data_IF_873499707695
#
_entry.id   IF_873499707695
#
_cell.length_a   1.000
_cell.length_b   1.000
_cell.length_c   1.000
_cell.angle_alpha   90.00
_cell.angle_beta   90.00
_cell.angle_gamma   90.00
#
_symmetry.space_group_name_H-M   'P 1'
#
loop_
_entity.id
_entity.type
_entity.pdbx_description
1 polymer ?
#
# COMPACT_ATOMS: atom_id res chain seq x y z
N UNK A 1 -3.11 15.17 -13.03
CA UNK A 1 -3.05 14.86 -12.05
C UNK A 1 -4.05 15.23 -10.53
N UNK A 2 -4.37 15.56 -10.60
CA UNK A 2 -5.65 16.51 -8.99
C UNK A 2 -4.43 17.11 -8.76
N UNK A 3 -2.89 17.40 -9.01
CA UNK A 3 -2.15 18.57 -8.06
C UNK A 3 -1.17 18.77 -9.34
N UNK A 4 -0.63 20.15 -8.76
CA UNK A 4 0.59 20.66 -9.43
C UNK A 4 1.99 19.84 -9.02
N UNK A 5 2.78 19.88 -9.85
CA UNK A 5 4.14 19.16 -9.98
C UNK A 5 4.60 19.89 -8.92
N UNK A 6 4.86 21.17 -8.24
CA UNK A 6 5.47 21.81 -6.99
C UNK A 6 5.05 21.10 -6.27
N UNK A 7 4.42 20.85 -5.76
CA UNK A 7 3.65 20.09 -4.53
C UNK A 7 4.80 18.82 -3.95
N UNK A 8 4.99 18.30 -5.01
CA UNK A 8 6.05 16.81 -4.60
C UNK A 8 7.60 17.67 -4.17
N UNK A 9 7.77 18.90 -5.11
CA UNK A 9 9.10 19.79 -4.51
C UNK A 9 9.42 20.02 -3.09
N UNK A 10 7.87 20.82 -2.85
CA UNK A 10 7.98 21.30 -1.45
C UNK A 10 7.51 19.93 -0.63
N UNK A 11 7.13 18.87 -0.49
CA UNK A 11 7.04 17.56 0.18
C UNK A 11 8.57 17.05 0.30
N UNK A 12 9.44 17.22 -0.67
CA UNK A 12 10.56 16.53 -0.65
C UNK A 12 12.06 17.96 0.39
N UNK A 13 11.08 19.24 0.39
CA UNK A 13 12.28 19.92 1.21
C UNK A 13 12.04 20.22 2.58
N UNK A 14 12.96 19.57 3.47
CA UNK A 14 13.45 19.63 4.57
C UNK A 14 13.23 21.10 5.62
N UNK A 15 13.50 21.90 5.07
CA UNK A 15 13.19 23.36 5.40
C UNK A 15 12.04 23.77 5.23
N UNK A 16 11.37 23.42 4.14
CA UNK A 16 9.78 23.88 3.52
C UNK A 16 8.97 24.51 5.13
N UNK A 17 8.49 25.95 5.58
CA UNK A 17 8.10 26.49 6.54
C UNK A 17 6.54 25.95 6.74
N UNK A 18 6.00 25.54 7.57
CA UNK A 18 4.15 25.65 8.03
C UNK A 18 3.57 26.60 6.72
N UNK A 19 3.90 27.32 6.52
CA UNK A 19 3.33 28.65 5.93
C UNK A 19 3.40 28.03 4.20
N UNK A 20 4.53 27.41 3.80
CA UNK A 20 4.22 26.74 2.38
C UNK A 20 3.85 25.45 2.27
N UNK A 21 3.75 24.55 3.26
CA UNK A 21 3.42 23.23 3.06
C UNK A 21 1.33 23.54 3.27
N UNK A 22 1.27 24.56 4.51
CA UNK A 22 -0.48 24.64 4.03
C UNK A 22 -0.40 25.33 3.09
N UNK A 23 0.03 26.07 1.99
CA UNK A 23 -0.28 26.73 0.77
C UNK A 23 -0.59 25.47 -0.18
N UNK A 24 0.09 24.79 0.07
CA UNK A 24 -0.01 23.44 -0.79
C UNK A 24 -1.55 22.95 -1.21
N UNK A 25 -2.14 23.00 0.10
CA UNK A 25 -3.86 22.82 -0.42
C UNK A 25 -4.37 23.46 -1.57
N UNK A 26 -4.17 24.53 -1.53
CA UNK A 26 -4.67 25.16 -2.93
C UNK A 26 -4.00 24.30 -4.37
N UNK A 27 -2.68 23.46 -4.44
CA UNK A 27 -2.36 23.16 -5.61
C UNK A 27 -2.87 21.17 -5.76
N UNK A 28 -3.64 21.27 -5.09
CA UNK A 28 -3.96 19.69 -4.63
C UNK A 28 -6.17 19.44 -4.92
N UNK A 29 -6.49 18.67 -5.80
CA UNK A 29 -7.61 18.74 -5.59
C UNK A 29 -8.93 18.37 -4.66
N UNK A 30 -9.56 18.89 -4.39
CA UNK A 30 -10.52 18.67 -3.62
C UNK A 30 -10.39 17.39 -3.16
N UNK A 31 -10.81 16.41 -3.75
CA UNK A 31 -10.80 15.14 -3.84
C UNK A 31 -10.01 14.28 -3.09
N UNK A 32 -8.53 14.33 -3.56
CA UNK A 32 -7.44 13.89 -2.76
C UNK A 32 -7.08 15.06 -1.49
N UNK A 33 -7.35 16.05 -1.49
CA UNK A 33 -7.05 16.62 0.04
C UNK A 33 -8.67 15.64 1.25
N UNK A 34 -9.59 15.77 0.66
CA UNK A 34 -10.31 14.99 1.49
C UNK A 34 -10.37 13.58 2.12
N UNK A 35 -9.62 12.58 1.07
CA UNK A 35 -9.38 11.59 1.64
C UNK A 35 -7.92 11.68 2.20
N UNK A 36 -7.05 12.35 1.82
CA UNK A 36 -5.54 12.45 2.96
C UNK A 36 -6.31 12.72 4.27
N UNK A 37 -7.16 13.92 4.27
CA UNK A 37 -7.71 14.33 5.24
C UNK A 37 -8.47 13.19 6.45
N UNK A 38 -9.22 12.57 5.69
CA UNK A 38 -9.68 11.66 6.46
C UNK A 38 -8.92 10.04 6.21
N UNK A 39 -7.79 10.10 5.77
CA UNK A 39 -6.69 9.04 6.07
C UNK A 39 -5.95 9.53 7.63
N UNK A 40 -5.33 10.65 7.53
CA UNK A 40 -4.98 11.55 9.11
C UNK A 40 -5.90 11.41 9.89
N UNK A 41 -7.34 11.94 9.90
CA UNK A 41 -8.30 11.92 11.00
C UNK A 41 -8.69 10.23 11.31
N UNK A 42 -8.35 9.45 10.33
CA UNK A 42 -8.76 7.99 10.81
C UNK A 42 -8.12 7.31 12.45
N UNK A 43 -9.10 6.63 13.21
CA UNK A 43 -8.14 6.37 14.16
C UNK A 43 -7.17 5.47 13.93
N UNK A 44 -6.62 4.93 12.83
CA UNK A 44 -5.12 4.31 13.02
C UNK A 44 -4.03 5.12 12.75
N UNK A 45 -4.51 6.30 12.63
CA UNK A 45 -3.16 7.33 12.68
C UNK A 45 -3.58 8.25 13.88
N UNK A 46 -4.89 8.04 14.72
CA UNK A 46 -5.22 9.13 15.43
C UNK A 46 -4.78 8.83 16.49
N UNK A 47 -4.45 7.47 16.67
CA UNK A 47 -4.33 7.05 18.73
C UNK A 47 -2.85 7.42 19.00
N UNK A 48 -1.96 8.31 18.97
CA UNK A 48 -0.99 8.92 19.49
C UNK A 48 -1.39 10.59 19.84
N UNK A 49 -2.48 11.16 19.20
CA UNK A 49 -2.72 12.88 19.74
C UNK A 49 -4.55 12.68 19.43
N UNK A 50 -4.83 13.11 20.64
CA UNK A 50 -5.86 13.17 20.87
C UNK A 50 -6.37 14.93 20.02
N UNK A 51 -7.16 14.72 18.96
CA UNK A 51 -7.49 15.69 18.49
C UNK A 51 -8.06 15.47 16.29
N UNK A 52 -9.07 16.32 16.21
CA UNK A 52 -8.79 16.43 14.51
C UNK A 52 -8.29 17.03 14.36
N UNK A 53 -7.66 16.98 13.08
CA UNK A 53 -6.91 17.42 11.81
C UNK A 53 -7.96 18.07 11.33
N UNK A 54 -7.35 19.84 10.91
CA UNK A 54 -8.07 20.87 10.10
C UNK A 54 -7.04 21.59 9.26
N UNK A 55 -5.48 21.46 9.22
CA UNK A 55 -4.67 22.51 8.35
C UNK A 55 -4.23 21.04 7.63
N UNK A 56 -3.76 21.53 6.63
CA UNK A 56 -2.79 20.30 5.83
C UNK A 56 -1.51 19.94 6.46
N UNK A 57 -0.81 21.45 7.10
CA UNK A 57 0.17 21.41 8.01
C UNK A 57 0.26 20.25 9.01
N UNK A 58 -0.82 20.04 9.67
CA UNK A 58 -1.35 18.89 10.97
C UNK A 58 -1.47 17.63 10.25
N UNK A 59 -1.85 17.23 9.25
CA UNK A 59 -1.59 16.05 7.76
C UNK A 59 -0.13 15.98 8.18
N UNK A 60 0.50 16.85 7.15
CA UNK A 60 1.69 16.51 7.16
C UNK A 60 3.01 16.03 8.31
N UNK A 61 2.81 16.90 9.30
CA UNK A 61 2.89 16.60 10.44
C UNK A 61 2.51 15.45 10.83
N UNK A 62 1.52 14.70 11.03
CA UNK A 62 1.35 13.83 11.39
C UNK A 62 1.83 12.15 10.53
N UNK A 63 1.27 12.40 9.27
CA UNK A 63 1.85 11.31 8.29
C UNK A 63 2.95 11.32 7.89
N UNK A 64 3.76 12.46 7.89
CA UNK A 64 5.54 12.51 7.68
C UNK A 64 5.19 12.78 6.09
N UNK A 65 6.35 14.02 5.47
CA UNK A 65 5.98 14.32 4.10
C UNK A 65 6.30 13.33 3.03
N UNK A 66 7.17 12.30 3.43
CA UNK A 66 7.41 10.79 2.18
C UNK A 66 5.55 10.31 2.22
N UNK A 67 5.55 10.24 2.91
CA UNK A 67 4.31 9.69 3.48
C UNK A 67 2.98 10.35 2.45
N UNK A 68 2.74 11.55 2.86
CA UNK A 68 1.92 12.28 2.35
C UNK A 68 2.08 12.58 0.78
N UNK A 69 3.48 12.84 0.50
CA UNK A 69 3.95 12.48 -1.23
C UNK A 69 3.49 11.33 -1.71
N UNK A 70 4.10 10.45 -0.93
CA UNK A 70 3.20 9.32 -1.59
C UNK A 70 1.72 8.87 -1.84
N UNK A 71 0.92 8.93 -1.03
CA UNK A 71 -0.44 8.87 -0.81
C UNK A 71 -0.81 10.35 -1.55
N UNK A 72 -0.55 10.87 -2.23
CA UNK A 72 -0.89 12.32 -3.13
C UNK A 72 -0.80 11.86 -4.55
N UNK A 73 0.53 10.98 -4.92
CA UNK A 73 0.68 10.02 -6.10
C UNK A 73 -0.45 8.88 -6.57
N UNK A 74 -0.42 8.59 -5.28
CA UNK A 74 -1.07 6.72 -5.38
C UNK A 74 -3.04 7.64 -5.67
N UNK A 75 -3.23 8.12 -4.89
CA UNK A 75 -4.29 8.64 -5.16
C UNK A 75 -5.13 9.54 -6.45
N UNK A 76 -3.79 10.57 -6.78
CA UNK A 76 -3.69 10.93 -8.37
C UNK A 76 -3.97 9.91 -9.16
N UNK A 77 -3.13 8.98 -9.11
CA UNK A 77 -3.13 7.89 -10.24
C UNK A 77 -4.90 7.07 -10.32
N UNK A 78 -5.21 7.24 -8.98
CA UNK A 78 -6.89 5.95 -8.57
C UNK A 78 -7.61 6.93 -9.35
N UNK A 79 -7.47 8.33 -9.46
CA UNK A 79 -8.90 9.49 -9.86
C UNK A 79 -8.53 9.35 -11.34
N UNK A 80 -7.20 9.28 -11.82
CA UNK A 80 -7.07 9.17 -13.95
C UNK A 80 -8.12 7.99 -13.87
N UNK A 81 -8.47 6.91 -13.42
CA UNK A 81 -9.21 5.55 -14.00
C UNK A 81 -10.53 5.29 -12.63
N UNK A 82 -11.07 6.51 -12.44
CA UNK A 82 -11.83 6.23 -11.77
C UNK A 82 -13.57 5.46 -12.12
N UNK A 83 -13.73 4.21 -10.91
CA UNK A 83 -14.99 3.52 -11.50
C UNK A 83 -14.28 1.80 -12.49
N UNK A 84 -13.19 1.69 -12.31
CA UNK A 84 -12.35 1.22 -13.23
C UNK A 84 -12.40 0.08 -12.03
N UNK A 85 -13.14 -0.73 -11.68
CA UNK A 85 -12.85 -2.17 -11.09
C UNK A 85 -11.77 -3.09 -10.69
N UNK A 86 -10.60 -2.82 -11.84
CA UNK A 86 -9.12 -3.96 -12.29
C UNK A 86 -8.53 -2.82 -10.89
N UNK A 87 -8.43 -1.52 -11.41
CA UNK A 87 -7.30 -0.57 -10.93
C UNK A 87 -8.31 -0.13 -8.96
N UNK A 88 -9.17 -0.14 -8.87
CA UNK A 88 -9.91 -0.51 -7.46
C UNK A 88 -9.68 -1.65 -6.97
N UNK A 89 -9.11 -2.59 -7.37
CA UNK A 89 -8.81 -4.05 -7.03
C UNK A 89 -7.47 -3.37 -6.28
N UNK A 90 -6.52 -2.98 -7.34
CA UNK A 90 -4.89 -2.86 -7.41
C UNK A 90 -4.81 -2.31 -6.38
N UNK A 91 -5.88 -0.64 -5.89
CA UNK A 91 -5.44 0.09 -5.06
C UNK A 91 -6.15 -0.58 -3.47
N UNK A 92 -7.23 -1.08 -3.77
CA UNK A 92 -7.60 -1.90 -2.54
C UNK A 92 -6.25 -2.98 -1.65
N UNK A 93 -5.66 -3.71 -2.16
CA UNK A 93 -4.55 -4.58 -2.20
C UNK A 93 -3.47 -4.02 -1.23
N UNK A 94 -3.00 -2.63 -2.43
CA UNK A 94 -1.52 -2.04 -2.02
C UNK A 94 -2.24 -1.38 -0.57
N UNK A 95 -3.40 -0.73 -0.64
CA UNK A 95 -4.19 -0.15 0.89
C UNK A 95 -3.82 -1.00 2.15
N UNK A 96 -4.47 -2.02 1.60
CA UNK A 96 -4.34 -3.67 2.83
C UNK A 96 -2.81 -4.04 2.87
N UNK A 97 -2.08 -4.02 1.85
CA UNK A 97 -0.98 -4.27 2.35
C UNK A 97 0.02 -3.47 3.30
N UNK A 98 -0.30 -2.20 3.10
CA UNK A 98 -0.03 -0.92 4.40
C UNK A 98 -0.21 -1.19 5.48
N UNK A 99 -2.03 -1.22 5.47
CA UNK A 99 -2.23 -1.31 7.04
C UNK A 99 -2.19 -2.70 7.36
N UNK A 100 -1.96 -3.53 7.10
CA UNK A 100 -1.57 -5.27 7.64
C UNK A 100 -0.15 -5.08 7.90
N UNK A 101 0.96 -4.35 6.90
CA UNK A 101 2.71 -4.08 6.70
C UNK A 101 2.52 -3.30 8.00
N UNK A 102 1.32 -2.09 8.56
CA UNK A 102 2.22 -1.32 9.92
C UNK A 102 2.02 -2.27 10.98
N UNK A 103 0.64 -2.92 10.79
CA UNK A 103 0.35 -3.56 12.45
C UNK A 103 1.77 -4.48 12.53
N UNK A 104 1.69 -5.69 11.75
CA UNK A 104 2.78 -6.46 11.87
C UNK A 104 3.96 -5.74 12.03
N UNK A 105 4.74 -4.37 11.66
CA UNK A 105 5.60 -4.03 12.27
C UNK A 105 5.84 -3.72 13.74
N UNK A 106 4.63 -2.90 14.21
CA UNK A 106 4.29 -2.64 15.12
C UNK A 106 4.34 -3.91 16.61
N UNK A 107 3.69 -5.51 15.91
CA UNK A 107 3.64 -6.17 16.60
C UNK A 107 5.10 -7.02 16.64
N UNK A 108 6.03 -6.65 15.97
CA UNK A 108 7.39 -7.18 16.00
C UNK A 108 8.31 -6.05 17.07
N UNK A 109 7.60 -5.17 17.32
CA UNK A 109 8.33 -4.30 17.76
C UNK A 109 9.80 -3.00 17.25
N UNK A 110 9.16 -3.37 15.96
CA UNK A 110 10.43 -2.06 15.10
C UNK A 110 10.05 -0.73 15.56
N UNK A 111 11.04 -0.10 15.52
CA UNK A 111 11.05 1.67 15.15
C UNK A 111 10.21 1.93 14.88
N UNK A 112 9.56 3.16 14.71
CA UNK A 112 8.76 4.46 14.10
C UNK A 112 9.35 3.86 12.79
N UNK A 113 9.71 4.82 12.49
CA UNK A 113 10.71 5.03 11.38
C UNK A 113 10.89 3.60 10.28
N UNK A 114 10.85 2.74 11.26
CA UNK A 114 10.84 0.90 10.17
C UNK A 114 9.17 1.04 9.91
N UNK A 115 8.67 0.95 11.22
CA UNK A 115 7.19 0.71 10.55
C UNK A 115 6.70 1.71 9.31
N UNK A 116 7.02 3.27 9.39
CA UNK A 116 6.87 3.79 8.44
C UNK A 116 7.24 3.34 7.01
N UNK A 117 8.10 2.92 7.14
CA UNK A 117 8.98 2.17 5.65
C UNK A 117 7.78 1.08 5.21
N UNK A 118 7.86 0.26 6.36
CA UNK A 118 7.26 -1.28 5.83
C UNK A 118 5.31 -0.67 5.41
N UNK A 119 4.85 0.41 6.19
CA UNK A 119 3.74 0.79 5.48
C UNK A 119 3.81 1.55 4.25
N UNK A 120 5.11 2.33 3.89
CA UNK A 120 4.66 2.78 2.52
C UNK A 120 5.01 1.88 1.51
N UNK A 121 6.38 1.04 1.69
CA UNK A 121 6.33 0.04 1.28
C UNK A 121 5.00 -1.43 0.31
N UNK A 122 3.85 -1.62 1.66
CA UNK A 122 2.56 -1.88 1.22
C UNK A 122 1.85 -1.42 0.53
N UNK A 123 1.77 0.11 0.66
CA UNK A 123 1.28 1.20 -0.53
C UNK A 123 1.30 1.26 -1.26
N UNK A 124 3.23 0.97 -1.79
CA UNK A 124 3.71 1.34 -3.30
C UNK A 124 4.01 -0.50 -4.06
N UNK A 125 3.52 -1.54 -3.09
CA UNK A 125 3.60 -3.09 -3.66
C UNK A 125 3.07 -2.86 -4.79
N UNK A 126 2.05 -2.98 -5.58
CA UNK A 126 1.73 -2.40 -6.93
C UNK A 126 1.12 -1.12 -8.16
N UNK A 127 2.27 -0.30 -7.50
CA UNK A 127 2.08 0.34 -8.55
C UNK A 127 2.38 0.49 -9.99
N UNK A 128 3.23 -0.33 -9.81
CA UNK A 128 3.91 -0.82 -11.19
C UNK A 128 2.58 -1.38 -12.05
N UNK A 129 2.11 -2.54 -11.38
CA UNK A 129 0.69 -3.01 -12.13
C UNK A 129 0.10 -2.30 -12.21
N UNK A 130 -0.82 -1.23 -11.18
CA UNK A 130 -1.32 -0.20 -11.35
C UNK A 130 -1.21 0.48 -13.13
N UNK A 131 0.10 1.50 -12.79
CA UNK A 131 0.66 1.85 -14.32
C UNK A 131 0.27 1.15 -15.59
N UNK A 132 0.69 -0.29 -15.56
CA UNK A 132 0.80 -1.17 -16.92
C UNK A 132 -1.00 -0.98 -16.88
N UNK A 133 -1.81 -1.40 -16.34
CA UNK A 133 -3.50 -1.28 -16.19
C UNK A 133 -3.65 -0.16 -16.66
N UNK A 134 -3.19 0.90 -16.36
CA UNK A 134 -3.71 1.98 -16.72
C UNK A 134 -3.59 2.27 -18.31
N UNK A 135 -1.89 2.36 -18.67
CA UNK A 135 -1.89 2.31 -19.54
C UNK A 135 -2.32 1.27 -20.81
N UNK A 136 -2.59 0.27 -20.45
CA UNK A 136 -3.49 -0.89 -21.41
C UNK A 136 -4.96 -0.30 -21.63
N UNK A 137 -4.94 0.30 -21.02
CA UNK A 137 -6.43 0.98 -20.75
C UNK A 137 -6.87 2.13 -21.60
N UNK A 138 -5.83 3.20 -21.51
CA UNK A 138 -5.52 4.25 -22.22
C UNK A 138 -5.46 4.25 -23.67
N UNK A 139 -4.22 2.85 -24.02
CA UNK A 139 -3.73 3.18 -25.36
C UNK A 139 -3.37 1.66 -26.22
N UNK A 140 -4.11 0.70 -25.17
CA UNK A 140 -3.57 -0.74 -25.55
C UNK A 140 -4.62 -1.52 -25.19
N UNK A 141 -5.99 -1.29 -25.10
CA UNK A 141 -7.08 -2.31 -24.61
C UNK A 141 -7.27 -3.63 -25.02
N UNK A 142 -7.11 -3.84 -26.64
CA UNK A 142 -7.14 -4.68 -27.19
C UNK A 142 -5.85 -5.27 -27.53
N UNK A 143 -4.43 -4.94 -26.86
CA UNK A 143 -3.50 -5.77 -26.98
C UNK A 143 -3.23 -7.01 -26.02
N UNK A 144 -3.32 -7.89 -26.86
CA UNK A 144 -3.33 -9.06 -25.93
C UNK A 144 -1.98 -9.90 -25.16
N UNK A 145 -0.60 -8.95 -25.80
CA UNK A 145 0.19 -9.37 -25.33
C UNK A 145 0.50 -8.78 -23.76
N UNK A 146 -0.48 -7.53 -23.53
CA UNK A 146 -0.14 -7.23 -22.43
C UNK A 146 -1.04 -8.31 -21.22
N UNK A 147 -0.90 -9.31 -21.18
CA UNK A 147 -1.52 -10.56 -20.55
C UNK A 147 -1.10 -10.41 -18.91
N UNK A 148 -1.35 -10.94 -18.18
CA UNK A 148 -0.87 -11.37 -16.57
C UNK A 148 0.39 -11.92 -16.31
N UNK A 149 0.86 -12.40 -17.18
CA UNK A 149 2.43 -12.93 -17.42
C UNK A 149 2.96 -12.05 -17.67
N UNK A 150 3.08 -10.96 -18.14
CA UNK A 150 3.84 -9.54 -18.77
C UNK A 150 3.56 -8.48 -17.40
N UNK A 151 2.28 -8.64 -16.99
CA UNK A 151 2.21 -7.66 -16.15
C UNK A 151 3.12 -8.03 -15.07
N UNK A 152 2.66 -9.76 -14.58
CA UNK A 152 3.88 -10.08 -13.31
C UNK A 152 5.20 -9.84 -13.70
N UNK A 153 6.00 -9.98 -14.80
CA UNK A 153 7.07 -10.04 -15.33
C UNK A 153 7.60 -8.16 -15.36
N UNK A 154 6.99 -7.19 -15.60
CA UNK A 154 7.38 -5.79 -15.58
C UNK A 154 7.19 -4.86 -14.61
N UNK A 155 5.74 -5.31 -13.65
CA UNK A 155 5.40 -4.51 -12.69
C UNK A 155 6.60 -4.03 -12.03
N UNK A 156 7.99 -4.76 -11.54
CA UNK A 156 8.65 -4.28 -10.21
C UNK A 156 9.75 -3.24 -11.43
N UNK A 157 10.26 -3.64 -12.86
CA UNK A 157 10.38 -2.62 -12.86
C UNK A 157 9.94 -1.18 -14.01
N UNK A 158 8.78 -1.54 -13.90
CA UNK A 158 8.14 0.18 -13.80
C UNK A 158 7.86 0.62 -12.26
N UNK A 159 7.47 0.05 -11.80
CA UNK A 159 7.66 0.89 -10.21
C UNK A 159 8.86 1.27 -9.74
N UNK A 160 10.20 0.76 -10.09
CA UNK A 160 11.81 1.74 -9.92
C UNK A 160 11.29 2.81 -10.70
N UNK A 161 11.39 2.56 -11.86
CA UNK A 161 10.58 4.04 -13.02
C UNK A 161 10.06 5.04 -12.18
N UNK A 162 8.80 4.71 -11.55
CA UNK A 162 8.23 5.55 -10.72
C UNK A 162 8.96 5.81 -9.48
N UNK A 163 9.48 5.08 -9.02
CA UNK A 163 9.79 5.52 -7.35
C UNK A 163 11.00 6.67 -7.80
N UNK A 164 12.20 6.39 -9.53
CA UNK A 164 13.11 7.32 -9.52
C UNK A 164 12.28 8.57 -10.39
N UNK A 165 11.65 8.34 -11.01
CA UNK A 165 10.80 10.15 -11.59
C UNK A 165 10.11 10.72 -10.03
N UNK A 166 9.43 10.67 -9.47
CA UNK A 166 9.03 10.94 -8.37
C UNK A 166 10.03 11.29 -7.24
N UNK A 167 11.28 11.36 -6.98
CA UNK A 167 11.96 11.18 -6.34
C UNK A 167 11.28 10.58 -4.81
N UNK A 168 11.06 9.32 -4.86
CA UNK A 168 10.42 8.49 -3.67
C UNK A 168 11.71 7.48 -3.37
N UNK A 169 11.55 7.44 -1.74
CA UNK A 169 12.58 7.14 -1.32
C UNK A 169 12.77 5.48 -1.62
N UNK A 170 14.34 5.32 -1.80
CA UNK A 170 14.70 3.85 -2.63
C UNK A 170 14.80 2.69 -2.06
N UNK A 171 14.66 2.66 -0.65
CA UNK A 171 14.62 1.75 0.48
C UNK A 171 12.78 1.05 -0.34
N UNK A 172 11.93 1.59 -1.03
CA UNK A 172 10.55 0.66 -1.86
C UNK A 172 10.69 0.33 -2.97
N UNK A 173 12.58 0.34 -4.09
CA UNK A 173 12.74 -0.59 -4.41
C UNK A 173 12.94 -2.01 -4.05
N UNK A 174 13.83 -1.82 -3.01
CA UNK A 174 13.95 -3.15 -2.18
C UNK A 174 13.11 -4.10 -1.84
N UNK A 175 11.79 -3.54 -1.13
CA UNK A 175 10.61 -4.06 -1.23
C UNK A 175 9.84 -4.42 -1.75
N UNK A 176 9.94 -3.93 -3.37
CA UNK A 176 9.19 -4.56 -4.48
C UNK A 176 10.02 -5.35 -5.16
N UNK A 177 11.43 -5.51 -5.68
CA UNK A 177 12.05 -6.81 -6.33
C UNK A 177 12.23 -7.71 -5.12
N UNK A 178 12.17 -7.67 -3.26
CA UNK A 178 12.21 -9.01 -2.84
C UNK A 178 11.14 -9.91 -2.75
N UNK A 179 11.59 -10.91 -3.83
CA UNK A 179 10.83 -12.16 -3.58
C UNK A 179 10.76 -12.83 -2.54
N UNK A 180 11.18 -12.82 -1.57
CA UNK A 180 11.73 -13.95 -0.25
C UNK A 180 11.51 -12.86 0.84
N UNK A 181 10.75 -13.21 1.73
CA UNK A 181 10.87 -13.15 2.89
C UNK A 181 12.26 -13.22 3.76
N UNK A 182 12.82 -12.80 3.77
CA UNK A 182 14.60 -12.69 4.00
C UNK A 182 14.39 -12.72 5.82
N UNK A 183 14.80 -13.91 6.56
CA UNK A 183 14.56 -13.90 7.63
C UNK A 183 16.40 -14.19 7.75
N UNK A 184 16.91 -13.47 8.52
CA UNK A 184 18.48 -13.21 8.32
C UNK A 184 18.28 -13.91 10.39
N UNK A 185 19.18 -15.25 10.42
CA UNK A 185 19.17 -15.97 11.61
C UNK A 185 18.40 -15.88 12.61
N UNK A 186 17.78 -14.95 13.51
CA UNK A 186 16.91 -14.27 14.39
C UNK A 186 16.05 -13.60 13.89
N UNK A 187 16.13 -13.04 13.40
CA UNK A 187 15.39 -11.42 13.21
C UNK A 187 14.77 -10.93 11.66
N UNK A 188 13.53 -10.36 11.15
CA UNK A 188 13.11 -10.24 10.09
C UNK A 188 13.42 -9.07 9.96
N UNK A 189 13.70 -8.96 8.96
CA UNK A 189 13.79 -7.26 8.34
C UNK A 189 12.40 -6.05 7.78
N UNK A 190 12.74 -5.60 7.68
CA UNK A 190 11.98 -4.53 7.01
C UNK A 190 11.09 -4.71 5.85
N UNK A 191 12.02 -5.15 4.76
CA UNK A 191 11.23 -5.82 4.14
C UNK A 191 10.85 -6.84 3.78
N UNK A 192 11.29 -7.98 4.26
CA UNK A 192 10.69 -8.93 4.97
C UNK A 192 9.08 -8.86 5.63
N UNK A 193 9.37 -7.61 6.39
CA UNK A 193 7.85 -7.85 6.77
C UNK A 193 6.97 -6.98 6.24
N UNK A 194 7.12 -6.52 4.63
CA UNK A 194 6.59 -5.30 3.93
C UNK A 194 5.70 -6.87 3.22
N UNK A 195 6.64 -7.92 2.41
CA UNK A 195 7.02 -8.70 1.54
C UNK A 195 5.66 -9.95 2.24
N UNK A 196 5.73 -9.78 3.62
CA UNK A 196 4.68 -11.10 4.21
C UNK A 196 3.34 -10.32 4.49
N UNK A 197 3.32 -8.84 4.60
CA UNK A 197 2.01 -8.70 4.45
C UNK A 197 1.50 -8.06 2.71
N UNK A 198 1.84 -7.97 2.28
CA UNK A 198 1.97 -8.44 0.81
C UNK A 198 1.40 -9.75 0.17
N UNK A 199 2.21 -10.50 0.55
CA UNK A 199 1.98 -12.11 0.70
C UNK A 199 0.07 -12.19 1.23
N UNK A 200 0.22 -12.24 2.35
CA UNK A 200 -0.78 -12.19 3.18
C UNK A 200 -2.05 -11.48 2.60
N UNK A 201 -1.90 -10.68 2.01
CA UNK A 201 -2.91 -9.66 1.23
C UNK A 201 -3.46 -10.67 -0.12
N UNK A 202 -2.29 -11.05 -1.14
CA UNK A 202 -1.99 -11.67 -2.15
C UNK A 202 -2.90 -12.87 -2.47
N UNK A 203 -2.29 -13.64 -1.03
CA UNK A 203 -3.44 -15.13 -0.86
C UNK A 203 -4.34 -15.28 -0.11
N UNK A 204 -5.30 -13.78 -0.01
CA UNK A 204 -6.19 -13.86 0.51
C UNK A 204 -5.87 -14.66 2.62
N UNK A 205 -7.14 -13.50 3.24
CA UNK A 205 -7.05 -13.82 4.88
C UNK A 205 -7.46 -15.40 4.91
N UNK A 206 -7.67 -16.10 4.35
CA UNK A 206 -8.15 -17.68 4.17
C UNK A 206 -7.19 -18.81 4.19
N UNK A 207 -5.77 -18.18 3.90
CA UNK A 207 -5.58 -19.27 3.52
C UNK A 207 -3.71 -19.46 3.82
N UNK A 208 -3.52 -18.46 4.83
CA UNK A 208 -1.87 -18.56 5.63
C UNK A 208 -1.92 -19.71 6.64
N UNK A 209 -2.15 -20.81 5.83
CA UNK A 209 -1.64 -22.10 6.67
C UNK A 209 -0.51 -22.06 6.63
N UNK A 210 0.88 -20.94 6.75
CA UNK A 210 1.76 -21.20 7.57
C UNK A 210 2.13 -21.03 8.80
N UNK A 211 1.35 -21.90 9.66
CA UNK A 211 1.85 -22.27 10.99
C UNK A 211 2.52 -21.29 12.06
N UNK A 212 3.96 -21.59 10.91
CA UNK A 212 4.90 -21.18 12.11
C UNK A 212 5.46 -19.73 11.37
N UNK A 213 5.07 -19.43 10.76
CA UNK A 213 4.95 -17.51 10.51
C UNK A 213 3.88 -17.10 11.31
N UNK A 214 2.68 -17.49 11.51
CA UNK A 214 2.18 -16.87 12.65
C UNK A 214 2.04 -17.35 14.17
N UNK A 215 2.90 -18.19 14.32
CA UNK A 215 3.86 -18.78 15.44
C UNK A 215 4.89 -17.87 15.99
N UNK A 216 5.27 -17.50 15.15
CA UNK A 216 6.34 -16.99 15.19
C UNK A 216 6.06 -15.06 15.04
N UNK A 217 5.27 -14.77 14.60
CA UNK A 217 4.30 -13.67 14.57
C UNK A 217 3.65 -13.02 15.64
N UNK A 218 3.02 -14.25 16.28
CA UNK A 218 1.59 -14.00 17.12
C UNK A 218 2.51 -15.00 18.62
N UNK A 219 3.19 -14.92 19.09
CA UNK A 219 3.53 -15.96 20.09
C UNK A 219 2.18 -16.08 21.20
N UNK A 220 1.67 -15.25 21.45
CA UNK A 220 0.71 -15.38 22.40
C UNK A 220 -0.94 -15.57 21.68
N UNK A 221 -0.89 -15.68 20.83
CA UNK A 221 -2.22 -16.15 20.47
C UNK A 221 -2.45 -17.27 19.18
N UNK A 222 -2.79 -18.99 20.07
CA UNK A 222 -2.46 -19.95 19.50
C UNK A 222 -3.79 -20.62 19.10
N UNK A 223 -4.26 -20.57 17.32
CA UNK A 223 -5.61 -21.14 16.79
C UNK A 223 -6.43 -20.21 16.44
N UNK A 224 -7.22 -20.57 15.97
CA UNK A 224 -8.26 -20.37 14.59
C UNK A 224 -9.03 -18.72 14.31
N UNK A 225 -8.32 -18.17 15.53
CA UNK A 225 -8.95 -16.90 15.76
C UNK A 225 -8.39 -15.78 15.42
N UNK A 226 -7.05 -15.62 15.22
CA UNK A 226 -6.17 -15.05 14.97
C UNK A 226 -6.01 -14.38 13.34
N UNK A 227 -6.45 -15.08 12.48
CA UNK A 227 -7.02 -14.76 11.45
C UNK A 227 -7.94 -13.78 11.12
N UNK A 228 -9.16 -14.16 11.89
CA UNK A 228 -10.38 -13.66 12.55
C UNK A 228 -9.75 -11.85 12.93
N UNK A 229 -9.18 -11.87 14.02
CA UNK A 229 -8.67 -11.00 14.17
C UNK A 229 -7.92 -9.81 13.74
N UNK A 230 -6.99 -10.62 12.99
CA UNK A 230 -6.00 -9.65 11.54
C UNK A 230 -7.68 -8.92 10.36
N UNK A 231 -7.95 -9.91 9.98
CA UNK A 231 -9.56 -9.64 9.29
C UNK A 231 -10.19 -8.61 9.82
N UNK A 232 -10.87 -8.66 10.98
CA UNK A 232 -11.42 -7.24 11.51
C UNK A 232 -10.50 -6.37 12.08
N UNK A 233 -9.38 -6.10 11.97
CA UNK A 233 -8.54 -4.99 12.21
C UNK A 233 -8.75 -3.88 11.01
N UNK A 234 -8.03 -5.03 9.66
CA UNK A 234 -7.41 -4.68 8.64
C UNK A 234 -9.44 -4.15 8.29
N UNK A 235 -10.83 -4.51 8.68
CA UNK A 235 -12.12 -4.25 8.23
C UNK A 235 -12.31 -2.53 8.82
N UNK A 236 -12.08 -2.64 10.32
CA UNK A 236 -12.35 -1.43 10.87
C UNK A 236 -11.29 -0.04 10.24
N UNK A 237 -9.88 -0.45 9.75
CA UNK A 237 -9.18 0.31 8.73
C UNK A 237 -10.16 1.01 7.88
N UNK A 238 -10.33 -0.17 7.00
CA UNK A 238 -10.84 0.01 5.79
C UNK A 238 -12.00 1.36 6.08
N UNK A 239 -12.85 1.14 7.23
CA UNK A 239 -14.39 1.77 7.43
C UNK A 239 -13.65 3.05 8.25
N UNK A 240 -12.78 2.70 8.58
CA UNK A 240 -12.59 4.33 9.27
C UNK A 240 -11.75 5.33 8.09
N UNK A 241 -10.68 4.66 7.03
CA UNK A 241 -10.82 5.38 5.90
C UNK A 241 -11.55 5.52 4.83
N UNK A 242 -13.11 5.09 5.08
CA UNK A 242 -14.67 4.82 4.11
C UNK A 242 -13.74 4.27 2.82
N UNK A 243 -13.11 2.96 3.02
CA UNK A 243 -12.50 2.36 1.68
C UNK A 243 -13.65 1.06 2.07
N UNK A 244 -14.43 1.00 2.70
CA UNK A 244 -15.16 -0.46 3.14
C UNK A 244 -15.56 -0.96 2.32
N UNK A 245 -16.00 0.11 1.40
CA UNK A 245 -16.78 -0.42 -0.30
C UNK A 245 -15.44 -1.33 -0.58
N UNK A 246 -14.29 -1.77 -0.50
CA UNK A 246 -13.35 -2.75 -0.69
C UNK A 246 -13.12 -3.99 -0.21
N UNK A 247 -13.91 -3.96 0.73
CA UNK A 247 -13.21 -4.87 2.00
C UNK A 247 -13.68 -6.57 0.83
N UNK A 248 -14.94 -6.06 0.28
CA UNK A 248 -15.08 -7.33 -0.96
C UNK A 248 -14.43 -8.37 -1.33
N UNK A 249 -13.56 -7.08 -2.26
CA UNK A 249 -12.60 -7.07 -3.07
C UNK A 249 -11.47 -8.45 -2.62
N UNK A 250 -10.70 -8.00 -1.04
CA UNK A 250 -9.97 -8.40 -0.69
C UNK A 250 -10.44 -9.83 0.36
N UNK A 251 -11.69 -9.93 0.50
CA UNK A 251 -11.78 -11.11 0.52
C UNK A 251 -12.74 -12.21 -0.31
N UNK A 252 -12.61 -11.66 -1.36
CA UNK A 252 -12.96 -12.59 -2.83
C UNK A 252 -11.76 -13.25 -2.92
N UNK A 253 -11.85 -14.58 -3.56
CA UNK A 253 -10.88 -15.47 -3.88
C UNK A 253 -10.96 -14.94 -5.37
N UNK A 254 -10.16 -14.24 -6.19
CA UNK A 254 -10.24 -14.45 -6.88
C UNK A 254 -9.12 -15.79 -7.60
N UNK A 255 -9.42 -16.29 -8.42
CA UNK A 255 -8.63 -17.18 -9.24
C UNK A 255 -7.60 -16.44 -9.79
N UNK A 256 -6.52 -15.74 -9.69
CA UNK A 256 -5.23 -15.43 -10.23
C UNK A 256 -4.72 -16.07 -10.76
N UNK A 257 -4.98 -17.09 -10.90
CA UNK A 257 -3.75 -18.24 -12.17
C UNK A 257 -4.85 -19.35 -12.26
N UNK A 258 -4.72 -19.50 -14.03
CA UNK A 258 -5.27 -21.21 -14.03
C UNK A 258 -4.39 -22.02 -13.49
N UNK A 259 -4.85 -22.55 -12.95
CA UNK A 259 -4.29 -24.21 -12.46
C UNK A 259 -3.39 -24.61 -13.68
N UNK A 260 -2.04 -24.76 -13.55
CA UNK A 260 -1.15 -25.19 -14.77
C UNK A 260 -1.47 -26.73 -14.16
N UNK A 261 -2.65 -27.39 -14.27
CA UNK A 261 -3.10 -28.95 -14.54
C UNK A 261 -1.25 -29.32 -15.51
N UNK A 262 -0.62 -29.71 -14.70
CA UNK A 262 0.56 -30.69 -15.19
C UNK A 262 0.00 -31.64 -16.20
N UNK A 263 -0.65 -31.84 -17.09
CA UNK A 263 -0.87 -32.91 -18.01
C UNK A 263 0.49 -33.84 -18.41
N UNK A 264 0.85 -34.52 -17.28
CA UNK A 264 1.75 -36.08 -17.30
C UNK A 264 1.22 -36.57 -18.49
N UNK A 265 1.76 -36.55 -19.79
CA UNK A 265 1.93 -37.40 -20.90
C UNK A 265 2.09 -38.57 -20.39
N UNK A 266 1.12 -39.23 -20.12
CA UNK A 266 1.12 -41.01 -20.97
C UNK A 266 1.84 -41.38 -21.82
#
# INVERSE_FOLDING_TARGET
LGFSPEVLGILDDVEASNHEIELLKARISNEILMRIFNIANSAYYGSLRKGSIYTFYEVVTRLGMSHTKALIIILALQLLVRGDKEIEIIFARSFASSVLGKILAQQFGMREDNVKRVELGGLFSEIGRMMIVLYKKLHAADDARIDEIFIRKYHPYLAERIIDKFALPDYLKQMIFSESIVVEESYITVSGIAQLAINFVAAGFHKFNNRLVIEAVFPTVSGRDETVVLEKIVEDQFNAVNLGKYLHIIRKRERLLPRYENKKKR
#
